data_IF_629447587549
#
_entry.id   IF_629447587549
#
_cell.length_a   1.000
_cell.length_b   1.000
_cell.length_c   1.000
_cell.angle_alpha   90.00
_cell.angle_beta   90.00
_cell.angle_gamma   90.00
#
_symmetry.space_group_name_H-M   'P 1'
#
loop_
_entity.id
_entity.type
_entity.pdbx_description
1 polymer ?
#
# COMPACT_ATOMS: atom_id res chain seq x y z
N UNK A 1 16.23 21.62 -0.50
CA UNK A 1 15.22 20.06 -1.32
C UNK A 1 15.04 18.76 -0.04
N UNK A 2 15.53 18.70 1.01
CA UNK A 2 15.22 17.97 1.65
C UNK A 2 13.94 18.24 2.13
N UNK A 3 13.39 19.24 2.95
CA UNK A 3 11.57 19.49 3.77
C UNK A 3 11.25 19.17 2.20
N UNK A 4 10.97 19.71 0.90
CA UNK A 4 10.03 19.23 0.48
C UNK A 4 9.90 17.97 -0.09
N UNK A 5 11.04 17.21 0.07
CA UNK A 5 11.15 15.69 -0.46
C UNK A 5 10.19 15.26 0.47
N UNK A 6 10.41 15.53 1.91
CA UNK A 6 9.94 14.87 3.07
C UNK A 6 8.36 15.16 3.19
N UNK A 7 7.73 16.15 2.89
CA UNK A 7 7.07 16.60 2.96
C UNK A 7 5.85 15.98 1.75
N UNK A 8 6.51 15.60 1.03
CA UNK A 8 5.98 14.88 -0.43
C UNK A 8 5.96 13.49 0.14
N UNK A 9 6.95 12.85 0.49
CA UNK A 9 7.03 11.26 1.23
C UNK A 9 6.06 11.32 2.09
N UNK A 10 5.60 12.40 3.24
CA UNK A 10 4.25 12.16 4.06
C UNK A 10 3.40 11.97 3.80
N UNK A 11 2.77 13.18 2.56
CA UNK A 11 2.05 13.45 2.28
C UNK A 11 1.66 12.14 1.13
N UNK A 12 2.34 11.17 0.30
CA UNK A 12 2.29 10.29 -0.64
C UNK A 12 2.18 8.79 0.31
N UNK A 13 2.78 8.61 1.66
CA UNK A 13 2.19 7.96 2.67
C UNK A 13 0.72 7.97 3.26
N UNK A 14 0.75 9.22 3.65
CA UNK A 14 -0.89 9.67 4.19
C UNK A 14 -2.21 9.49 2.95
N UNK A 15 -1.40 9.58 1.79
CA UNK A 15 -2.34 9.55 1.28
C UNK A 15 -2.83 7.61 0.52
N UNK A 16 -1.64 7.08 0.81
CA UNK A 16 -1.56 5.48 0.67
C UNK A 16 -2.56 4.78 1.38
N UNK A 17 -2.41 5.58 2.85
CA UNK A 17 -3.25 4.87 4.09
C UNK A 17 -4.80 5.17 4.03
N UNK A 18 -5.12 6.40 3.27
CA UNK A 18 -6.40 6.83 2.80
C UNK A 18 -7.01 5.84 2.06
N UNK A 19 -6.00 5.51 0.45
CA UNK A 19 -6.61 4.59 -0.51
C UNK A 19 -6.65 3.22 0.17
N UNK A 20 -5.77 2.59 0.87
CA UNK A 20 -5.94 1.03 1.73
C UNK A 20 -7.37 1.92 2.91
N UNK A 21 -7.30 2.27 3.37
CA UNK A 21 -8.75 2.26 4.28
C UNK A 21 -9.70 2.36 3.69
N UNK A 22 -10.07 2.98 2.17
CA UNK A 22 -11.36 3.17 1.09
C UNK A 22 -11.22 1.74 0.61
N UNK A 23 -10.35 0.90 0.20
CA UNK A 23 -10.20 -0.57 -0.36
C UNK A 23 -10.86 -1.87 0.69
N UNK A 24 -10.09 -1.29 1.97
CA UNK A 24 -10.69 -2.17 3.55
C UNK A 24 -12.26 -2.36 3.34
N UNK A 25 -12.54 -0.87 3.53
CA UNK A 25 -13.92 -0.78 3.80
C UNK A 25 -15.07 -1.27 2.50
N UNK A 26 -14.67 -1.24 1.16
CA UNK A 26 -15.34 -1.79 -0.24
C UNK A 26 -14.84 -2.96 -0.45
N UNK A 27 -13.95 -3.89 0.06
CA UNK A 27 -14.10 -5.24 0.15
C UNK A 27 -15.03 -6.05 1.18
N UNK A 28 -16.22 -6.37 0.80
CA UNK A 28 -17.11 -6.54 1.48
C UNK A 28 -18.22 -7.23 0.97
N UNK A 29 -18.96 -8.35 1.53
CA UNK A 29 -20.48 -8.80 0.91
C UNK A 29 -21.54 -7.65 0.64
N UNK A 30 -21.54 -8.29 -0.94
CA UNK A 30 -22.71 -7.33 -1.93
C UNK A 30 -22.01 -6.53 -2.66
N UNK A 31 -20.31 -6.34 -2.93
CA UNK A 31 -20.00 -5.83 -4.22
C UNK A 31 -20.72 -6.34 -5.09
N UNK A 32 -20.61 -5.38 -6.04
CA UNK A 32 -20.94 -5.25 -7.31
C UNK A 32 -21.40 -4.15 -7.98
N UNK A 33 -21.67 -3.80 -9.51
CA UNK A 33 -21.97 -2.67 -10.19
C UNK A 33 -20.94 -1.63 -9.85
N UNK A 34 -21.79 -0.33 -9.34
CA UNK A 34 -20.88 0.96 -9.56
C UNK A 34 -19.52 0.80 -8.16
N UNK A 35 -20.05 -0.13 -7.06
CA UNK A 35 -18.84 -0.19 -6.54
C UNK A 35 -18.29 -0.88 -6.51
N UNK A 36 -18.15 -2.05 -7.31
CA UNK A 36 -17.08 -2.50 -8.01
C UNK A 36 -15.80 -2.00 -8.61
N UNK A 37 -16.97 -1.22 -9.99
CA UNK A 37 -15.83 0.11 -10.70
C UNK A 37 -14.93 0.98 -9.73
N UNK A 38 -15.60 1.59 -8.21
CA UNK A 38 -15.02 2.55 -7.65
C UNK A 38 -14.11 2.03 -6.90
N UNK A 39 -14.31 0.47 -6.87
CA UNK A 39 -13.49 -0.36 -6.09
C UNK A 39 -11.66 -0.32 -7.10
N UNK A 40 -11.93 -0.79 -8.04
CA UNK A 40 -10.66 -1.14 -9.07
C UNK A 40 -10.19 0.27 -9.31
N UNK A 41 -11.08 1.45 -9.42
CA UNK A 41 -10.37 2.55 -9.29
C UNK A 41 -9.63 3.16 -8.41
N UNK A 42 -10.12 2.99 -7.09
CA UNK A 42 -9.06 3.19 -5.72
C UNK A 42 -7.64 2.12 -5.61
N UNK A 43 -8.33 0.56 -6.13
CA UNK A 43 -6.84 0.05 -6.02
C UNK A 43 -5.83 0.49 -7.28
N UNK A 44 -6.21 0.62 -8.35
CA UNK A 44 -5.17 1.51 -9.48
C UNK A 44 -4.48 2.68 -8.71
N UNK A 45 -5.39 3.60 -8.21
CA UNK A 45 -4.85 4.56 -7.34
C UNK A 45 -3.53 4.40 -6.12
N UNK A 46 -4.15 3.41 -5.72
CA UNK A 46 -3.42 2.61 -4.55
C UNK A 46 -2.04 2.22 -4.78
N UNK A 47 -2.00 1.26 -5.99
CA UNK A 47 -1.03 1.09 -6.51
C UNK A 47 0.18 2.03 -7.32
N UNK A 48 -0.53 3.40 -7.82
CA UNK A 48 0.27 4.53 -8.49
C UNK A 48 0.97 5.18 -7.07
N UNK A 49 -0.03 5.79 -6.43
CA UNK A 49 0.50 6.23 -5.02
C UNK A 49 1.63 5.58 -4.21
N UNK A 50 1.42 3.82 -4.08
CA UNK A 50 2.79 3.44 -3.96
C UNK A 50 3.85 3.55 -4.85
N UNK A 51 4.22 3.06 -5.58
CA UNK A 51 4.56 3.93 -6.63
C UNK A 51 5.55 5.14 -6.19
N UNK A 52 4.83 6.30 -5.78
CA UNK A 52 5.37 7.50 -6.13
C UNK A 52 5.95 7.21 -4.26
N UNK A 53 5.56 6.98 -3.21
CA UNK A 53 5.93 6.52 -1.88
C UNK A 53 7.63 5.73 -2.57
N UNK A 54 7.47 5.23 -3.34
CA UNK A 54 8.92 4.19 -3.83
C UNK A 54 10.05 5.18 -3.93
N UNK A 55 9.42 5.68 -5.37
CA UNK A 55 10.49 6.70 -5.57
C UNK A 55 10.81 7.91 -4.98
N UNK A 56 9.55 8.87 -4.23
CA UNK A 56 10.42 9.92 -3.86
C UNK A 56 11.36 9.19 -2.08
N UNK A 57 10.87 7.99 -1.71
CA UNK A 57 11.77 7.19 -0.73
C UNK A 57 13.18 7.16 -0.83
N UNK A 58 12.96 6.72 -2.26
CA UNK A 58 14.87 6.21 -2.80
C UNK A 58 15.55 7.83 -2.67
N UNK A 59 14.70 8.99 -3.71
CA UNK A 59 15.17 9.78 -3.70
C UNK A 59 15.98 10.69 -2.66
N UNK A 60 15.01 10.68 -1.16
CA UNK A 60 15.59 10.59 0.23
C UNK A 60 16.84 9.91 0.83
N UNK A 61 17.00 8.72 0.60
CA UNK A 61 18.09 8.44 0.47
C UNK A 61 19.57 8.76 0.06
N UNK A 62 19.56 9.43 -1.21
CA UNK A 62 20.53 9.63 -1.93
C UNK A 62 20.81 11.34 -1.94
N UNK A 63 19.68 11.83 -2.15
CA UNK A 63 19.47 12.80 -1.77
C UNK A 63 18.83 13.99 -0.60
N UNK A 64 18.67 13.28 0.49
CA UNK A 64 17.92 13.48 1.76
C UNK A 64 19.38 14.05 2.61
N UNK A 65 18.79 14.39 4.03
CA UNK A 65 19.74 15.66 5.07
C UNK A 65 21.02 13.87 5.83
N UNK A 66 20.31 12.64 5.59
CA UNK A 66 21.30 11.70 5.95
C UNK A 66 22.10 11.02 5.01
N UNK A 67 23.41 10.51 5.39
CA UNK A 67 23.97 10.28 4.70
C UNK A 67 23.71 8.66 4.45
N UNK A 68 24.03 8.44 3.33
CA UNK A 68 23.68 6.90 2.58
C UNK A 68 23.79 5.73 3.36
N UNK A 69 25.47 6.05 4.30
CA UNK A 69 25.66 5.17 5.16
C UNK A 69 25.00 4.78 6.27
N UNK A 70 24.56 5.84 7.15
CA UNK A 70 23.38 5.24 7.72
C UNK A 70 22.31 4.80 7.75
N UNK A 71 21.53 4.28 6.01
CA UNK A 71 20.64 3.62 6.09
C UNK A 71 20.92 2.17 5.84
N UNK A 72 22.38 1.88 5.53
CA UNK A 72 22.86 0.71 5.05
C UNK A 72 23.00 -0.17 6.53
N UNK A 73 23.72 0.65 7.52
CA UNK A 73 23.71 0.09 8.97
C UNK A 73 22.38 -0.21 9.40
N UNK A 74 21.43 0.39 9.34
CA UNK A 74 20.64 0.54 10.20
C UNK A 74 19.42 -0.67 9.98
N UNK A 75 19.10 -1.61 11.27
CA UNK A 75 18.42 -2.58 10.92
C UNK A 75 16.75 -1.79 11.16
N UNK A 76 16.42 -1.34 11.82
CA UNK A 76 15.02 -0.66 11.36
C UNK A 76 14.88 0.16 9.82
N UNK A 77 15.85 0.33 9.27
CA UNK A 77 15.72 0.80 7.71
C UNK A 77 15.37 -0.64 7.05
N UNK A 78 15.92 -1.80 7.38
CA UNK A 78 16.21 -2.71 6.61
C UNK A 78 14.54 -3.74 6.74
N UNK A 79 13.80 -3.24 8.32
CA UNK A 79 12.77 -3.64 8.93
C UNK A 79 11.87 -2.87 7.91
N UNK A 80 12.11 -1.92 8.05
CA UNK A 80 10.96 -0.87 7.11
C UNK A 80 10.73 -1.35 5.55
N UNK A 81 11.99 -1.66 4.42
CA UNK A 81 12.09 -2.11 3.47
C UNK A 81 11.37 -3.43 3.21
N UNK A 82 11.77 -4.24 4.31
CA UNK A 82 11.13 -5.43 3.93
C UNK A 82 9.57 -5.54 4.30
N UNK A 83 8.75 -4.74 5.35
CA UNK A 83 7.62 -3.87 5.73
C UNK A 83 7.03 -3.82 3.99
N UNK A 84 7.62 -3.13 3.48
CA UNK A 84 7.11 -2.56 2.23
C UNK A 84 6.86 -3.18 1.39
N UNK A 85 8.09 -3.94 0.99
CA UNK A 85 8.12 -5.50 0.36
C UNK A 85 7.00 -6.32 0.47
N UNK A 86 6.95 -6.43 1.64
CA UNK A 86 5.73 -7.71 2.09
C UNK A 86 4.21 -7.10 1.86
N UNK A 87 4.39 -5.88 1.50
CA UNK A 87 3.02 -5.11 1.52
C UNK A 87 2.66 -5.34 -0.20
N UNK A 88 3.68 -4.85 -0.55
CA UNK A 88 3.76 -5.25 -1.96
C UNK A 88 3.17 -6.37 -2.58
N UNK A 89 4.17 -7.55 -1.94
CA UNK A 89 3.27 -8.49 -2.73
C UNK A 89 2.03 -8.83 -1.95
N UNK A 90 1.64 -8.09 -1.15
CA UNK A 90 0.45 -8.58 0.20
C UNK A 90 -0.80 -8.67 -0.97
N UNK A 91 -0.34 -7.23 -1.58
CA UNK A 91 -1.51 -6.09 -2.97
C UNK A 91 -1.54 -7.25 -3.77
N UNK A 92 -0.81 -8.35 -4.48
CA UNK A 92 -0.77 -8.61 -5.81
C UNK A 92 -2.17 -9.31 -5.90
N UNK A 93 -2.57 -10.45 -5.00
CA UNK A 93 -3.60 -11.08 -4.87
C UNK A 93 -4.89 -10.11 -5.06
N UNK A 94 -5.47 -9.64 -4.45
CA UNK A 94 -6.30 -8.62 -4.22
C UNK A 94 -6.36 -7.87 -5.22
N UNK A 95 -5.58 -7.36 -6.23
CA UNK A 95 -5.23 -6.20 -6.96
C UNK A 95 -5.86 -7.47 -8.61
N UNK A 96 -5.01 -8.59 -8.81
CA UNK A 96 -5.39 -9.27 -9.52
C UNK A 96 -7.08 -9.71 -9.29
N UNK A 97 -7.08 -10.13 -8.31
CA UNK A 97 -8.86 -10.49 -8.19
C UNK A 97 -9.61 -9.11 -8.52
N UNK A 98 -9.62 -8.33 -8.21
CA UNK A 98 -10.26 -6.87 -8.81
C UNK A 98 -10.48 -6.93 -10.23
N UNK A 99 -9.41 -6.74 -10.78
CA UNK A 99 -8.91 -6.87 -12.13
C UNK A 99 -10.12 -7.97 -12.99
N UNK A 100 -9.97 -9.18 -12.34
CA UNK A 100 -10.84 -10.45 -12.74
C UNK A 100 -11.99 -10.11 -12.88
N UNK A 101 -12.91 -9.32 -11.61
CA UNK A 101 -13.93 -9.18 -10.96
C UNK A 101 -14.32 -7.80 -12.46
N UNK A 102 -13.46 -7.06 -12.65
CA UNK A 102 -13.97 -6.03 -13.55
C UNK A 102 -14.54 -6.48 -15.09
N UNK A 103 -13.59 -7.46 -15.31
CA UNK A 103 -13.46 -8.03 -16.82
C UNK A 103 -15.05 -8.87 -16.79
N UNK A 104 -15.14 -9.82 -15.84
CA UNK A 104 -16.20 -10.05 -15.79
C UNK A 104 -17.72 -9.57 -15.71
N UNK A 105 -17.76 -8.20 -15.20
CA UNK A 105 -18.55 -6.99 -14.90
C UNK A 105 -18.89 -6.34 -16.48
N UNK A 106 -17.86 -6.34 -17.65
CA UNK A 106 -18.03 -5.73 -18.24
C UNK A 106 -18.91 -6.66 -19.31
N UNK A 107 -18.72 -8.23 -19.03
CA UNK A 107 -19.33 -8.99 -19.85
C UNK A 107 -20.94 -9.53 -19.47
N UNK A 108 -20.88 -8.86 -18.37
CA UNK A 108 -22.26 -9.45 -17.19
C UNK A 108 -22.64 -8.23 -16.55
N UNK A 109 -23.62 -7.30 -16.77
CA UNK A 109 -24.29 -5.81 -15.92
C UNK A 109 -24.65 -6.06 -14.59
N UNK A 110 -24.99 -7.61 -14.50
CA UNK A 110 -25.69 -7.90 -12.40
C UNK A 110 -24.59 -8.68 -12.08
N UNK A 111 -22.85 -8.51 -12.95
CA UNK A 111 -22.35 -9.60 -11.87
C UNK A 111 -21.65 -9.05 -10.40
N UNK A 112 -21.83 -9.68 -9.51
CA UNK A 112 -21.23 -9.53 -8.25
C UNK A 112 -20.51 -10.81 -8.19
N UNK A 113 -19.21 -10.31 -7.40
CA UNK A 113 -17.71 -11.22 -7.06
C UNK A 113 -18.66 -12.23 -6.19
N UNK A 114 -18.18 -13.84 -6.23
CA UNK A 114 -18.41 -14.93 -5.20
C UNK A 114 -18.28 -14.25 -3.85
N UNK A 115 -19.09 -14.47 -2.91
CA UNK A 115 -18.67 -14.37 -1.61
C UNK A 115 -17.17 -14.92 -1.07
N UNK A 116 -16.94 -16.23 -1.20
CA UNK A 116 -16.18 -16.93 -0.85
C UNK A 116 -14.46 -16.30 -1.49
N UNK A 117 -14.68 -15.80 -2.91
CA UNK A 117 -13.93 -14.66 -3.58
C UNK A 117 -13.10 -13.59 -2.31
N UNK A 118 -14.54 -12.65 -2.06
CA UNK A 118 -14.59 -11.63 -1.35
C UNK A 118 -14.05 -12.30 -0.06
N UNK A 119 -14.20 -12.83 0.71
CA UNK A 119 -13.65 -13.51 1.84
C UNK A 119 -11.95 -14.35 1.70
N UNK A 120 -11.40 -14.72 0.63
CA UNK A 120 -10.23 -14.55 0.51
C UNK A 120 -9.36 -13.61 0.64
N UNK A 121 -9.93 -12.33 -0.46
CA UNK A 121 -9.11 -11.13 -0.61
C UNK A 121 -9.17 -10.89 0.85
N UNK A 122 -10.59 -10.72 1.23
CA UNK A 122 -10.32 -10.06 3.18
C UNK A 122 -9.29 -9.93 4.13
N UNK A 123 -8.90 -11.74 3.73
CA UNK A 123 -7.68 -11.99 4.69
C UNK A 123 -6.16 -11.47 4.43
N UNK A 124 -5.80 -11.40 2.82
CA UNK A 124 -5.03 -10.88 2.34
C UNK A 124 -4.88 -9.30 2.63
N UNK A 125 -6.41 -8.27 2.57
CA UNK A 125 -6.08 -7.26 2.89
C UNK A 125 -6.08 -6.85 4.82
N UNK A 126 -6.62 -7.98 5.41
CA UNK A 126 -5.95 -8.21 6.99
C UNK A 126 -4.66 -7.97 7.41
N UNK A 127 -4.20 -8.80 6.98
CA UNK A 127 -2.80 -8.80 6.95
C UNK A 127 -1.83 -7.72 6.65
N UNK A 128 -2.39 -7.02 5.45
CA UNK A 128 -1.72 -5.95 4.97
C UNK A 128 -2.08 -4.90 6.04
N UNK A 129 -3.44 -4.73 6.59
CA UNK A 129 -3.35 -3.54 7.73
C UNK A 129 -2.43 -4.00 8.62
N UNK A 130 -1.87 -5.11 9.36
CA UNK A 130 -0.89 -5.94 9.69
C UNK A 130 0.33 -5.19 9.38
N UNK A 131 1.06 -5.68 8.64
CA UNK A 131 1.86 -5.05 7.93
C UNK A 131 1.96 -3.40 7.53
N UNK A 132 1.08 -2.46 7.48
CA UNK A 132 0.78 -1.58 7.30
C UNK A 132 1.27 -1.17 8.48
N UNK A 133 1.05 -1.33 9.22
CA UNK A 133 1.20 -0.86 11.08
C UNK A 133 2.94 -1.07 10.96
N UNK A 134 3.85 -1.68 10.88
CA UNK A 134 5.13 -2.00 10.93
C UNK A 134 5.69 -0.75 10.55
N UNK A 135 5.42 -0.44 9.59
CA UNK A 135 5.86 0.51 8.47
C UNK A 135 6.35 2.04 9.23
N UNK A 136 5.05 2.96 9.94
CA UNK A 136 5.33 3.89 10.47
C UNK A 136 6.32 3.39 11.75
N UNK A 137 6.28 2.21 12.71
CA UNK A 137 7.12 1.97 13.66
C UNK A 137 8.32 2.10 13.17
N UNK A 138 8.82 0.90 12.33
CA UNK A 138 10.14 1.17 11.79
C UNK A 138 10.71 2.14 11.40
N UNK A 139 10.00 3.55 10.66
CA UNK A 139 10.29 5.03 10.42
C UNK A 139 10.78 5.54 11.93
N UNK A 140 9.54 5.52 13.22
CA UNK A 140 9.81 6.10 14.08
C UNK A 140 11.20 5.42 15.03
N UNK A 141 11.42 3.99 14.83
CA UNK A 141 12.63 3.41 15.24
C UNK A 141 13.90 3.99 15.14
N UNK A 142 13.98 3.96 13.72
CA UNK A 142 15.15 4.55 12.90
C UNK A 142 15.45 5.98 12.90
N UNK A 143 14.23 6.98 13.60
CA UNK A 143 14.68 8.64 13.62
C UNK A 143 15.00 8.70 14.67
N UNK A 144 14.76 7.48 15.50
CA UNK A 144 15.05 7.87 17.32
C UNK A 144 16.34 6.91 17.83
N UNK A 145 17.33 6.49 16.45
CA UNK A 145 18.54 5.74 16.63
C UNK A 145 18.49 4.38 17.26
N UNK A 146 17.30 3.83 17.08
CA UNK A 146 17.30 2.14 16.87
C UNK A 146 17.44 1.37 15.90
N UNK A 147 18.66 0.70 16.14
CA UNK A 147 18.76 -0.33 14.80
C UNK A 147 20.10 0.12 14.57
N UNK A 148 20.87 1.31 14.61
CA UNK A 148 22.21 1.91 14.17
C UNK A 148 23.16 1.08 15.24
#
# INVERSE_FOLDING_TARGET
MDLLLASAHHLAVLALVGLFAAEFTLIRPGLGGDRLRQLARIDAAYGLVAGIVIVVGLLRIFFGAADPGYYWGNHAFWGKMAAFLLMALLTIPPTLAIRRWIKAAETAPDYAPPAEEIKANRRFVHLQAGVLLLIPIFAAAMARGYGS
#
